data_IF_919184182359
#
_entry.id   IF_919184182359
#
_cell.length_a   1.000
_cell.length_b   1.000
_cell.length_c   1.000
_cell.angle_alpha   90.00
_cell.angle_beta   90.00
_cell.angle_gamma   90.00
#
_symmetry.space_group_name_H-M   'P 1'
#
loop_
_entity.id
_entity.type
_entity.pdbx_description
1 polymer ?
#
# COMPACT_ATOMS: atom_id res chain seq x y z
N UNK A 1 10.01 11.29 -28.85
CA UNK A 1 9.27 11.09 -27.53
C UNK A 1 9.95 11.33 -26.37
N UNK A 2 11.09 9.73 -26.35
CA UNK A 2 11.61 9.95 -24.59
C UNK A 2 12.69 11.21 -24.47
N UNK A 3 13.15 12.10 -25.13
CA UNK A 3 13.68 13.26 -24.83
C UNK A 3 12.76 14.72 -24.69
N UNK A 4 11.22 14.41 -24.84
CA UNK A 4 10.09 15.15 -24.57
C UNK A 4 10.21 15.68 -23.32
N UNK A 5 10.17 17.10 -22.73
CA UNK A 5 9.97 17.49 -21.53
C UNK A 5 8.76 17.03 -20.53
N UNK A 6 7.71 17.42 -21.93
CA UNK A 6 5.93 16.61 -21.45
C UNK A 6 6.09 15.18 -21.06
N UNK A 7 7.33 14.42 -21.55
CA UNK A 7 6.86 12.79 -21.37
C UNK A 7 7.72 13.31 -19.98
N UNK A 8 8.81 13.95 -19.74
CA UNK A 8 9.45 13.62 -18.65
C UNK A 8 8.68 13.74 -17.17
N UNK A 9 7.99 14.81 -17.39
CA UNK A 9 6.92 15.45 -16.88
C UNK A 9 5.71 14.53 -16.32
N UNK A 10 5.53 13.62 -17.44
CA UNK A 10 4.18 12.74 -17.02
C UNK A 10 4.93 11.77 -16.30
N UNK A 11 6.07 11.17 -16.72
CA UNK A 11 6.61 9.98 -16.19
C UNK A 11 6.73 10.44 -14.85
N UNK A 12 7.91 11.45 -14.25
CA UNK A 12 7.81 12.21 -12.92
C UNK A 12 6.92 12.04 -12.04
N UNK A 13 6.01 13.15 -13.00
CA UNK A 13 4.55 13.04 -12.12
C UNK A 13 4.05 11.69 -12.01
N UNK A 14 3.70 10.73 -12.78
CA UNK A 14 3.20 9.24 -12.38
C UNK A 14 4.56 8.67 -10.74
N UNK A 15 5.96 8.58 -11.00
CA UNK A 15 6.37 8.44 -10.01
C UNK A 15 5.98 8.85 -8.31
N UNK A 16 6.10 10.10 -8.95
CA UNK A 16 5.90 10.98 -7.51
C UNK A 16 4.57 10.64 -6.85
N UNK A 17 3.47 10.44 -7.91
CA UNK A 17 2.24 10.15 -7.20
C UNK A 17 1.95 8.31 -6.79
N UNK A 18 3.01 7.39 -7.33
CA UNK A 18 2.77 6.07 -6.91
C UNK A 18 3.39 6.23 -5.62
N UNK A 19 4.87 6.51 -5.74
CA UNK A 19 5.55 6.19 -4.30
C UNK A 19 5.84 7.52 -3.52
N UNK A 20 5.64 8.48 -3.45
CA UNK A 20 4.91 9.59 -2.12
C UNK A 20 4.07 10.25 -1.86
N UNK A 21 3.25 10.66 -2.52
CA UNK A 21 1.70 11.67 -2.36
C UNK A 21 0.35 11.48 -3.73
N UNK A 22 -0.52 11.27 -2.89
CA UNK A 22 -1.59 11.63 -4.11
C UNK A 22 -1.39 12.67 -4.62
N UNK A 23 -1.61 13.60 -4.24
CA UNK A 23 -0.84 15.28 -4.67
C UNK A 23 0.93 15.41 -5.21
N UNK A 24 1.07 14.90 -5.91
CA UNK A 24 3.07 15.13 -6.45
C UNK A 24 3.41 16.61 -5.90
N UNK A 25 4.33 16.77 -5.26
CA UNK A 25 4.97 17.95 -4.78
C UNK A 25 5.48 18.34 -6.24
N UNK A 26 5.27 19.86 -7.01
CA UNK A 26 5.90 20.49 -7.82
C UNK A 26 7.23 20.06 -8.00
N UNK A 27 8.00 20.57 -6.86
CA UNK A 27 9.53 20.38 -6.65
C UNK A 27 10.19 19.09 -7.06
N UNK A 28 9.43 17.84 -6.14
CA UNK A 28 9.91 17.18 -6.75
C UNK A 28 9.50 16.81 -8.22
N UNK A 29 8.56 16.74 -8.70
CA UNK A 29 8.26 16.21 -10.42
C UNK A 29 9.24 17.25 -11.04
N UNK A 30 9.72 18.52 -10.74
CA UNK A 30 10.34 19.01 -11.54
C UNK A 30 11.93 18.24 -11.52
N UNK A 31 12.59 17.93 -10.19
CA UNK A 31 13.75 17.44 -10.02
C UNK A 31 13.88 16.27 -10.76
N UNK A 32 12.66 15.41 -10.29
CA UNK A 32 12.67 13.69 -11.71
C UNK A 32 12.73 14.31 -12.76
N UNK A 33 11.61 14.73 -13.45
CA UNK A 33 12.11 15.27 -15.31
C UNK A 33 13.11 15.87 -15.59
N UNK A 34 13.77 16.59 -14.31
CA UNK A 34 15.44 16.66 -15.38
C UNK A 34 16.43 16.09 -14.70
N UNK A 35 16.64 15.09 -13.95
CA UNK A 35 17.27 14.12 -14.26
C UNK A 35 16.98 13.21 -15.13
N UNK A 36 15.97 13.09 -15.84
CA UNK A 36 15.92 11.73 -16.80
C UNK A 36 15.74 13.00 -18.34
N UNK A 37 15.53 14.15 -17.84
CA UNK A 37 16.36 14.92 -19.69
C UNK A 37 17.54 15.25 -19.22
N UNK A 38 18.36 15.42 -18.70
CA UNK A 38 19.83 15.34 -18.03
C UNK A 38 20.16 14.19 -18.83
N UNK A 39 20.04 13.29 -18.14
CA UNK A 39 20.71 11.52 -18.92
C UNK A 39 20.11 11.17 -20.36
N UNK A 40 19.41 11.88 -20.58
CA UNK A 40 19.16 11.87 -22.30
C UNK A 40 17.75 11.02 -22.23
N UNK A 41 17.11 10.44 -21.04
CA UNK A 41 16.15 10.13 -20.73
C UNK A 41 15.91 8.42 -20.17
N UNK A 42 17.09 8.36 -19.13
CA UNK A 42 17.27 7.14 -18.31
C UNK A 42 16.05 7.66 -17.31
N UNK A 43 15.30 6.45 -17.64
CA UNK A 43 14.58 6.04 -16.23
C UNK A 43 15.22 5.74 -15.37
N UNK A 44 16.45 4.58 -14.72
CA UNK A 44 17.58 4.59 -14.05
C UNK A 44 17.59 5.88 -13.23
N UNK A 45 18.17 7.06 -13.64
CA UNK A 45 18.37 8.36 -13.03
C UNK A 45 17.53 8.98 -12.37
N UNK A 46 16.32 9.04 -13.04
CA UNK A 46 14.99 9.27 -12.52
C UNK A 46 14.25 8.09 -11.03
N UNK A 47 14.65 7.20 -10.84
CA UNK A 47 14.66 6.49 -10.09
C UNK A 47 15.42 6.77 -8.87
N UNK A 48 16.45 7.26 -9.34
CA UNK A 48 17.60 7.27 -8.60
C UNK A 48 17.74 8.84 -7.62
N UNK A 49 16.75 9.55 -8.39
CA UNK A 49 16.73 10.94 -7.72
C UNK A 49 15.25 10.54 -6.95
N UNK A 50 14.79 9.91 -6.97
CA UNK A 50 13.37 9.52 -6.25
C UNK A 50 14.01 8.87 -4.67
N UNK A 51 14.66 7.67 -4.97
CA UNK A 51 15.11 7.42 -3.87
C UNK A 51 16.42 8.29 -3.28
N UNK A 52 17.12 9.03 -3.56
CA UNK A 52 17.41 10.11 -3.23
C UNK A 52 17.11 11.34 -2.62
N UNK A 53 15.42 11.58 -2.78
CA UNK A 53 14.70 12.51 -2.45
C UNK A 53 14.10 12.34 -0.59
N UNK A 54 14.86 13.40 0.02
CA UNK A 54 14.33 12.91 1.43
C UNK A 54 12.37 12.83 1.61
N UNK A 55 11.66 13.57 0.64
CA UNK A 55 9.95 13.61 0.56
C UNK A 55 9.92 11.77 0.35
N UNK A 56 10.45 11.23 -0.54
CA UNK A 56 10.19 9.79 -0.80
C UNK A 56 10.32 8.58 0.96
N UNK A 57 11.01 9.17 1.96
CA UNK A 57 11.35 8.83 3.25
C UNK A 57 10.73 9.77 4.32
N UNK A 58 9.77 10.17 4.22
CA UNK A 58 8.93 10.92 4.77
C UNK A 58 8.56 9.66 6.27
N UNK A 59 8.45 10.30 7.35
CA UNK A 59 7.75 9.29 8.12
C UNK A 59 6.39 9.20 8.30
N UNK A 60 5.66 10.07 7.76
CA UNK A 60 4.03 9.46 8.23
C UNK A 60 3.53 9.01 6.90
N UNK A 61 3.03 8.21 7.05
CA UNK A 61 2.80 6.78 5.81
C UNK A 61 1.36 8.13 4.71
N UNK A 62 1.63 8.15 3.81
CA UNK A 62 0.91 9.14 3.02
C UNK A 62 -0.03 8.84 2.05
N UNK A 63 0.32 6.85 1.67
CA UNK A 63 -0.12 5.94 0.52
C UNK A 63 -1.36 5.45 1.46
N UNK A 64 -2.44 4.87 1.17
CA UNK A 64 -3.40 3.93 1.03
C UNK A 64 -3.09 2.72 0.49
N UNK A 65 -3.06 1.67 0.80
CA UNK A 65 -2.83 0.84 0.16
C UNK A 65 -3.70 0.45 -0.17
N UNK A 66 -3.05 -0.37 -1.90
CA UNK A 66 -4.07 -0.83 -2.68
C UNK A 66 -4.53 -2.22 -2.22
N UNK A 67 -4.95 -3.08 -2.75
CA UNK A 67 -6.19 -4.13 -2.44
C UNK A 67 -4.86 -4.94 -2.27
N UNK A 68 -4.19 -5.13 -3.77
CA UNK A 68 -2.75 -6.09 -3.91
C UNK A 68 -1.70 -5.95 -2.90
N UNK A 69 -1.51 -4.50 -2.70
CA UNK A 69 -0.32 -4.41 -1.50
C UNK A 69 -1.14 -4.58 0.09
N UNK A 70 -2.22 -4.31 0.35
CA UNK A 70 -2.85 -4.74 1.39
C UNK A 70 -3.04 -6.63 2.13
N UNK A 71 -3.49 -7.02 0.51
CA UNK A 71 -3.14 -8.69 0.80
C UNK A 71 -2.18 -9.43 0.83
N UNK A 72 -0.88 -8.89 0.03
CA UNK A 72 0.31 -9.04 0.20
C UNK A 72 1.04 -9.16 1.53
N UNK A 73 0.50 -7.83 2.33
CA UNK A 73 1.03 -7.35 3.42
C UNK A 73 0.10 -8.12 4.34
N UNK A 74 -0.43 -8.53 4.23
CA UNK A 74 -1.79 -9.30 5.27
C UNK A 74 -0.81 -10.73 5.43
N UNK A 75 -0.96 -11.47 4.62
CA UNK A 75 -0.73 -12.68 4.08
C UNK A 75 0.87 -12.85 4.79
N UNK A 76 1.91 -11.95 4.39
CA UNK A 76 3.42 -12.31 4.36
C UNK A 76 3.18 -11.83 6.10
N UNK A 77 2.86 -10.83 6.91
CA UNK A 77 2.87 -10.60 8.22
C UNK A 77 2.03 -11.90 9.24
N UNK A 78 0.91 -12.41 8.26
CA UNK A 78 0.16 -13.64 9.06
C UNK A 78 1.21 -14.95 8.87
N UNK A 79 2.23 -14.78 8.08
CA UNK A 79 2.68 -15.87 7.59
C UNK A 79 2.32 -16.70 6.68
N UNK A 80 1.22 -16.60 6.00
CA UNK A 80 0.32 -17.64 5.78
C UNK A 80 1.23 -17.87 4.05
N UNK A 81 1.97 -18.89 3.59
CA UNK A 81 3.11 -18.79 2.66
C UNK A 81 2.66 -20.05 1.69
N UNK A 82 1.96 -20.69 2.11
CA UNK A 82 1.47 -21.71 0.92
C UNK A 82 0.37 -21.48 0.25
N UNK A 83 0.95 -21.22 -1.61
CA UNK A 83 0.24 -21.14 -2.80
C UNK A 83 -1.41 -21.85 -2.82
N UNK A 84 -0.93 -23.27 -2.21
CA UNK A 84 -1.85 -24.54 -2.86
C UNK A 84 -2.87 -24.57 -2.89
N UNK A 85 -3.96 -23.73 -1.72
CA UNK A 85 -5.60 -23.74 -1.92
C UNK A 85 -5.85 -22.26 -2.12
N UNK A 86 -5.10 -21.15 -2.39
CA UNK A 86 -5.23 -19.21 -2.06
C UNK A 86 -6.30 -18.62 -3.39
N UNK A 87 -7.20 -19.02 -2.94
CA UNK A 87 -7.75 -18.10 -4.28
C UNK A 87 -7.46 -16.82 -4.28
N UNK A 88 -6.49 -16.22 -4.56
CA UNK A 88 -6.16 -14.85 -4.80
C UNK A 88 -6.63 -13.99 -5.85
N UNK A 89 -6.79 -14.53 -7.00
CA UNK A 89 -7.90 -13.53 -8.16
C UNK A 89 -9.08 -13.16 -7.73
N UNK A 90 -9.66 -14.31 -7.18
CA UNK A 90 -11.30 -14.03 -6.32
C UNK A 90 -11.40 -13.04 -5.25
N UNK A 91 -10.20 -13.05 -4.71
CA UNK A 91 -10.41 -12.63 -3.28
C UNK A 91 -10.22 -10.58 -4.00
N UNK A 92 -9.01 -10.69 -4.55
CA UNK A 92 -8.54 -9.38 -5.58
C UNK A 92 -9.78 -9.08 -6.46
N UNK A 93 -10.65 -9.56 -6.75
CA UNK A 93 -11.80 -9.32 -7.45
C UNK A 93 -12.95 -8.92 -6.56
N UNK A 94 -13.35 -9.66 -5.08
CA UNK A 94 -13.90 -8.91 -4.09
C UNK A 94 -13.24 -7.55 -3.49
N UNK A 95 -12.43 -7.32 -3.71
CA UNK A 95 -11.86 -6.17 -2.86
C UNK A 95 -11.36 -5.10 -3.98
N UNK A 96 -11.98 -5.23 -5.03
CA UNK A 96 -12.31 -4.35 -6.53
C UNK A 96 -10.75 -4.07 -7.29
N UNK A 97 -10.03 -4.72 -7.31
CA UNK A 97 -8.50 -4.76 -7.63
C UNK A 97 -8.50 -6.20 -8.50
N UNK A 98 -9.55 -6.55 -9.82
CA UNK A 98 -9.06 -7.78 -10.33
C UNK A 98 -7.38 -7.92 -10.92
N UNK A 99 -7.10 -9.39 -10.56
CA UNK A 99 -5.65 -9.85 -11.49
C UNK A 99 -5.86 -9.29 -12.86
N UNK A 100 -4.79 -8.22 -13.03
CA UNK A 100 -4.97 -8.51 -15.02
C UNK A 100 -5.95 -7.71 -15.78
N UNK A 101 -7.01 -7.16 -14.60
CA UNK A 101 -8.07 -6.87 -15.66
C UNK A 101 -8.38 -5.51 -15.12
N UNK A 102 -7.86 -3.98 -15.29
CA UNK A 102 -8.06 -3.16 -15.03
C UNK A 102 -9.13 -2.34 -15.51
N UNK A 103 -10.12 -1.54 -15.39
CA UNK A 103 -11.12 -1.07 -16.39
C UNK A 103 -10.46 0.43 -16.97
N UNK A 104 -10.00 -0.11 -17.28
CA UNK A 104 -9.32 1.36 -18.46
C UNK A 104 -7.92 0.87 -18.50
N UNK A 105 -7.47 1.58 -20.17
CA UNK A 105 -6.02 1.42 -20.65
C UNK A 105 -4.90 2.36 -19.58
N UNK A 106 -5.28 3.10 -18.92
CA UNK A 106 -5.04 3.76 -17.75
C UNK A 106 -4.33 2.80 -16.91
N UNK A 107 -4.95 1.95 -16.85
CA UNK A 107 -4.37 1.28 -15.56
C UNK A 107 -5.72 1.09 -14.25
N UNK A 108 -4.90 0.76 -13.25
CA UNK A 108 -5.37 0.82 -11.64
C UNK A 108 -5.03 2.09 -11.44
N UNK A 109 -6.14 3.19 -10.72
CA UNK A 109 -5.66 4.36 -9.86
C UNK A 109 -4.55 4.15 -8.88
N UNK A 110 -3.72 5.29 -8.77
CA UNK A 110 -2.91 5.27 -7.53
C UNK A 110 -3.26 6.65 -6.85
N UNK A 111 -4.08 6.48 -6.37
CA UNK A 111 -4.81 7.59 -5.32
C UNK A 111 -5.86 7.19 -4.39
N UNK A 112 -5.77 7.27 -2.74
CA UNK A 112 -6.39 6.91 -1.65
C UNK A 112 -7.90 6.52 -1.77
N UNK A 113 -8.18 7.44 -2.52
CA UNK A 113 -9.78 8.10 -2.93
C UNK A 113 -10.54 6.87 -3.43
N UNK A 114 -9.84 5.99 -4.92
CA UNK A 114 -10.38 5.10 -5.40
C UNK A 114 -10.49 3.73 -4.68
N UNK A 115 -9.10 3.40 -3.45
CA UNK A 115 -9.54 2.35 -2.46
C UNK A 115 -9.82 2.20 -1.68
N UNK A 116 -10.29 3.85 -1.02
CA UNK A 116 -10.94 4.15 0.63
C UNK A 116 -12.55 4.44 0.42
N UNK A 117 -13.00 4.01 -0.15
CA UNK A 117 -14.13 4.20 -0.26
C UNK A 117 -14.89 3.09 0.93
N UNK A 118 -16.27 3.78 1.30
CA UNK A 118 -17.01 3.48 2.71
C UNK A 118 -17.17 0.99 2.35
N UNK A 119 -17.87 1.02 0.95
CA UNK A 119 -17.64 -0.32 0.72
C UNK A 119 -16.55 -1.07 0.89
N UNK A 120 -15.44 -0.46 -0.18
CA UNK A 120 -14.08 -1.55 -0.32
C UNK A 120 -13.34 -1.49 1.63
N UNK A 121 -13.90 -0.82 2.45
CA UNK A 121 -13.46 -0.82 3.85
C UNK A 121 -14.00 -2.10 4.05
N UNK A 122 -15.75 -2.10 4.05
CA UNK A 122 -16.25 -3.27 4.97
C UNK A 122 -16.05 -4.68 4.16
N UNK A 123 -15.33 -4.95 2.80
CA UNK A 123 -14.75 -5.93 2.17
C UNK A 123 -13.52 -6.10 2.75
N UNK A 124 -12.63 -5.57 3.18
CA UNK A 124 -11.47 -5.92 4.03
C UNK A 124 -11.63 -6.22 5.34
N UNK A 125 -12.60 -5.60 6.29
CA UNK A 125 -13.04 -6.36 7.25
C UNK A 125 -13.60 -7.60 7.48
N UNK A 126 -14.76 -8.05 6.22
CA UNK A 126 -14.69 -9.04 6.02
C UNK A 126 -13.51 -10.15 5.63
N UNK A 127 -12.80 -9.58 4.94
CA UNK A 127 -11.14 -10.63 4.64
C UNK A 127 -10.04 -10.69 5.69
N UNK A 128 -10.40 -9.25 6.17
CA UNK A 128 -9.37 -9.88 7.29
C UNK A 128 -9.90 -10.52 8.71
N UNK A 129 -11.07 -10.73 8.96
CA UNK A 129 -11.76 -11.70 10.15
C UNK A 129 -11.70 -13.06 9.29
N UNK A 130 -12.00 -13.10 7.92
CA UNK A 130 -11.13 -14.53 7.46
C UNK A 130 -9.98 -15.19 7.73
N UNK A 131 -9.12 -14.08 7.46
CA UNK A 131 -7.37 -14.35 7.60
C UNK A 131 -7.00 -14.81 9.10
N UNK A 132 -7.52 -14.00 9.70
CA UNK A 132 -7.23 -13.91 11.28
C UNK A 132 -7.96 -15.24 12.03
N UNK A 133 -9.72 -15.74 11.65
CA UNK A 133 -9.79 -16.88 11.62
C UNK A 133 -8.72 -18.18 11.08
N UNK A 134 -8.51 -17.92 9.97
CA UNK A 134 -7.62 -19.17 9.27
C UNK A 134 -6.39 -19.43 10.27
N UNK A 135 -5.72 -17.99 11.08
CA UNK A 135 -4.77 -17.93 11.79
C UNK A 135 -4.94 -18.14 13.05
N UNK A 136 -6.47 -18.40 14.02
CA UNK A 136 -6.37 -18.57 15.09
C UNK A 136 -5.92 -17.92 16.22
N UNK A 137 -5.30 -18.65 17.24
CA UNK A 137 -4.72 -18.30 18.04
C UNK A 137 -3.22 -18.40 18.06
N UNK A 138 -2.56 -18.89 16.83
CA UNK A 138 -0.93 -19.25 16.55
C UNK A 138 -0.51 -17.45 16.54
N UNK A 139 -0.78 -16.86 16.33
CA UNK A 139 -0.44 -15.45 16.32
C UNK A 139 -0.88 -13.95 17.42
N UNK A 140 -0.36 -13.35 17.97
CA UNK A 140 -0.37 -12.52 18.89
C UNK A 140 -0.57 -11.19 18.27
N UNK A 141 -1.57 -10.30 17.95
CA UNK A 141 -1.56 -9.40 17.18
C UNK A 141 -0.99 -8.13 18.49
N UNK A 142 -1.03 -8.19 19.82
CA UNK A 142 -0.08 -7.42 20.21
C UNK A 142 1.62 -7.80 20.05
N UNK A 143 1.64 -8.89 19.75
CA UNK A 143 3.56 -8.92 19.42
C UNK A 143 4.00 -8.58 18.14
N UNK A 144 2.74 -9.18 17.26
CA UNK A 144 2.67 -9.14 16.03
C UNK A 144 2.95 -7.28 15.23
N UNK A 145 1.70 -6.60 16.05
CA UNK A 145 1.72 -5.41 15.61
C UNK A 145 3.14 -4.55 15.51
N UNK A 146 4.12 -4.25 16.59
CA UNK A 146 5.12 -3.89 16.96
C UNK A 146 6.25 -4.57 16.06
N UNK A 147 5.81 -5.57 15.59
CA UNK A 147 6.87 -5.99 14.17
C UNK A 147 6.70 -5.76 13.49
N UNK A 148 5.45 -5.62 12.88
CA UNK A 148 5.13 -5.59 11.55
C UNK A 148 4.60 -3.68 11.24
N UNK A 149 4.33 -2.86 12.23
CA UNK A 149 4.88 -1.50 12.14
C UNK A 149 5.23 -0.90 13.32
N UNK A 150 6.71 -1.39 12.81
CA UNK A 150 7.88 -0.84 13.86
C UNK A 150 8.25 0.29 14.02
N UNK A 151 8.01 1.33 14.83
CA UNK A 151 8.17 2.64 14.74
C UNK A 151 6.85 3.37 14.03
N UNK A 152 5.88 3.18 13.57
CA UNK A 152 4.38 3.73 13.27
C UNK A 152 3.54 2.66 13.39
N UNK A 153 3.31 2.22 14.31
CA UNK A 153 2.18 1.79 15.41
C UNK A 153 2.09 2.51 15.99
N UNK A 154 0.47 3.23 15.72
CA UNK A 154 -0.16 4.20 16.90
C UNK A 154 -0.73 3.78 18.34
N UNK A 155 -0.72 4.90 19.48
CA UNK A 155 -0.84 4.05 20.88
C UNK A 155 -2.85 3.74 20.26
N UNK A 156 -3.68 4.38 20.03
CA UNK A 156 -5.29 3.98 19.09
C UNK A 156 -5.32 2.67 19.08
N UNK A 157 -4.44 2.78 17.81
CA UNK A 157 -3.89 1.20 17.12
C UNK A 157 -4.34 -0.08 18.04
N UNK A 158 -2.53 0.69 19.35
CA UNK A 158 -2.63 -0.52 19.94
C UNK A 158 -3.37 -0.77 21.17
N UNK A 159 -4.40 0.28 21.49
CA UNK A 159 -4.98 0.02 22.40
C UNK A 159 -6.55 -0.75 22.13
N UNK A 160 -6.48 -0.32 21.25
CA UNK A 160 -7.66 -1.12 20.67
C UNK A 160 -7.06 -3.01 19.96
N UNK A 161 -6.56 -2.96 19.62
CA UNK A 161 -5.60 -4.28 19.82
C UNK A 161 -5.67 -4.91 21.24
N UNK A 162 -5.05 -4.47 22.26
CA UNK A 162 -5.29 -5.01 23.61
C UNK A 162 -6.49 -4.98 24.15
N UNK A 163 -7.41 -4.17 23.71
CA UNK A 163 -8.80 -4.36 24.45
C UNK A 163 -9.74 -5.38 23.54
N UNK A 164 -9.16 -5.81 22.67
CA UNK A 164 -10.04 -7.05 21.88
C UNK A 164 -9.87 -7.83 22.61
N UNK A 165 -11.50 -8.49 22.56
CA UNK A 165 -12.05 -9.75 23.28
C UNK A 165 -11.83 -11.34 22.48
N UNK A 166 -11.06 -11.43 21.52
CA UNK A 166 -9.79 -12.53 20.92
C UNK A 166 -8.65 -12.66 20.79
N UNK A 167 -8.12 -13.07 19.91
CA UNK A 167 -6.72 -12.92 19.51
C UNK A 167 -7.34 -12.87 17.77
N UNK A 168 -8.32 -13.45 17.46
CA UNK A 168 -8.46 -12.92 15.75
C UNK A 168 -9.72 -11.78 15.62
N UNK A 169 -10.23 -11.15 16.72
CA UNK A 169 -10.64 -10.06 16.63
C UNK A 169 -9.62 -8.95 16.95
N UNK A 170 -8.38 -9.32 17.62
CA UNK A 170 -7.59 -8.54 17.72
C UNK A 170 -6.24 -8.75 16.42
N UNK A 171 -6.38 -9.60 15.85
CA UNK A 171 -5.75 -9.96 14.57
C UNK A 171 -6.31 -8.78 13.42
N UNK A 172 -7.75 -8.58 13.35
CA UNK A 172 -8.81 -8.45 12.29
C UNK A 172 -8.16 -6.68 12.24
N UNK A 173 -8.54 -6.67 13.82
CA UNK A 173 -8.67 -4.94 14.02
C UNK A 173 -6.77 -4.39 13.53
N UNK A 174 -5.94 -5.17 13.57
CA UNK A 174 -4.38 -5.11 13.23
C UNK A 174 -4.32 -4.33 11.95
N UNK A 175 -4.82 -5.84 11.02
CA UNK A 175 -5.44 -5.79 9.50
C UNK A 175 -5.94 -4.43 8.91
N UNK A 176 -7.15 -4.25 9.70
CA UNK A 176 -8.24 -2.74 9.35
C UNK A 176 -7.71 -1.60 10.10
N UNK A 177 -6.10 -1.40 10.70
CA UNK A 177 -5.86 -0.24 11.85
C UNK A 177 -5.85 0.66 10.49
N UNK A 178 -6.01 2.11 10.68
CA UNK A 178 -5.20 3.60 9.87
C UNK A 178 -3.73 2.97 9.67
N UNK A 179 -2.69 2.48 10.93
CA UNK A 179 -1.70 2.60 10.46
C UNK A 179 -1.10 1.05 9.79
N UNK A 180 -1.80 0.08 9.50
CA UNK A 180 -1.51 -1.40 8.65
C UNK A 180 -2.55 -0.82 7.26
N UNK A 181 -2.78 0.17 6.89
CA UNK A 181 -4.00 0.23 5.60
C UNK A 181 -2.94 1.42 5.19
N UNK A 182 -2.08 1.74 5.54
CA UNK A 182 -1.08 2.81 4.73
C UNK A 182 0.32 2.23 4.99
N UNK A 183 1.49 2.91 3.87
CA UNK A 183 2.22 3.10 3.30
C UNK A 183 3.77 4.40 3.77
#
# INVERSE_FOLDING_TARGET
LAQSEATAIHLATKLVRHFVADAPPPALVARLSQAYLRSGGALPEMYRALVQSPEAWASEPAKFKTPWEWTLSSLRGLGLREAGAQHFAPMLTQLGQPVWRPGSPAGYDDIAASWAAPDALVRRVELAQRLAARVGDRVDARELGPKLLAGTLSAPTAAAIARAESAQTALALLLVSPDFQRR
#
